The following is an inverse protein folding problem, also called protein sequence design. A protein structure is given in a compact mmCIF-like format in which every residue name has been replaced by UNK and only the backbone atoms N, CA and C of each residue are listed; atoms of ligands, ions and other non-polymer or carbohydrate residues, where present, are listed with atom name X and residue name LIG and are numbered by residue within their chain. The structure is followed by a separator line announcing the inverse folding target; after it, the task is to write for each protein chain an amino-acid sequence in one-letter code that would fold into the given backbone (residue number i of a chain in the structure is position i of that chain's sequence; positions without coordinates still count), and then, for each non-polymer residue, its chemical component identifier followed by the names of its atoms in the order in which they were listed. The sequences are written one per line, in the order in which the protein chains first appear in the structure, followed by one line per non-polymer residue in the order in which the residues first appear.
data_IF_359548751537
#
_entry.id   IF_359548751537
#
_cell.length_a   1.000
_cell.length_b   1.000
_cell.length_c   1.000
_cell.angle_alpha   90.00
_cell.angle_beta   90.00
_cell.angle_gamma   90.00
#
_symmetry.space_group_name_H-M   'P 1'
#
loop_
_entity.id
_entity.type
_entity.pdbx_description
1 polymer ?
#
# COMPACT_ATOMS: atom_id res chain seq x y z
N UNK A 1 -0.18 16.71 32.32
CA UNK A 1 -0.40 17.00 30.61
C UNK A 1 -0.90 15.71 29.86
N UNK A 2 -2.33 15.63 30.14
CA UNK A 2 -2.89 14.62 29.43
C UNK A 2 -2.63 14.90 27.81
N UNK A 3 -2.28 13.94 26.90
CA UNK A 3 -2.37 14.15 25.33
C UNK A 3 -2.96 13.98 25.13
N UNK A 4 -3.73 14.69 23.93
CA UNK A 4 -5.26 14.65 23.05
C UNK A 4 -4.52 13.45 22.08
N UNK A 5 -5.49 12.37 22.59
CA UNK A 5 -5.08 11.51 21.67
C UNK A 5 -5.23 11.70 20.58
N UNK A 6 -5.12 11.97 19.63
CA UNK A 6 -5.46 12.50 17.61
C UNK A 6 -6.12 11.08 17.14
N UNK A 7 -7.40 10.96 17.49
CA UNK A 7 -8.01 9.68 17.04
C UNK A 7 -7.77 9.52 15.47
N UNK A 8 -6.86 8.61 15.14
CA UNK A 8 -6.19 8.61 13.56
C UNK A 8 -7.67 7.64 12.81
N UNK A 9 -7.81 8.44 11.61
CA UNK A 9 -8.71 7.69 10.52
C UNK A 9 -8.23 5.94 10.74
N UNK A 10 -6.97 5.87 10.38
CA UNK A 10 -6.28 4.71 10.35
C UNK A 10 -6.44 3.34 11.70
N UNK A 11 -6.59 1.94 11.30
CA UNK A 11 -5.44 1.13 12.07
C UNK A 11 -4.61 0.41 11.42
N UNK A 12 -4.48 0.30 10.69
CA UNK A 12 -3.53 -0.14 10.13
C UNK A 12 -2.70 0.14 8.57
N UNK A 13 -1.61 0.65 8.76
CA UNK A 13 -0.69 0.96 7.49
C UNK A 13 0.08 -0.56 6.93
N UNK A 14 0.04 -0.42 6.03
CA UNK A 14 1.02 -0.82 4.98
C UNK A 14 2.30 -0.13 4.08
N UNK A 15 3.17 -1.31 4.53
CA UNK A 15 4.81 -0.45 4.23
C UNK A 15 5.22 -1.46 3.29
N UNK A 16 5.56 -0.81 1.99
CA UNK A 16 6.11 -1.14 0.80
C UNK A 16 7.64 -0.68 1.06
N UNK A 17 8.92 -1.52 0.68
CA UNK A 17 10.10 -1.33 1.38
C UNK A 17 11.47 -2.26 0.73
N UNK A 18 12.43 -1.02 0.61
CA UNK A 18 13.41 -2.15 -0.11
C UNK A 18 13.84 -3.56 1.32
N UNK A 19 14.43 -5.00 0.30
CA UNK A 19 15.26 -5.57 1.20
C UNK A 19 16.39 -5.47 1.20
N UNK A 20 16.90 -4.26 1.08
CA UNK A 20 18.37 -3.76 1.40
C UNK A 20 18.29 -2.14 1.91
N UNK A 21 19.39 -1.66 2.97
CA UNK A 21 19.14 -0.25 2.93
C UNK A 21 19.37 0.93 2.39
N UNK A 22 19.89 0.60 1.35
CA UNK A 22 20.65 1.53 0.50
C UNK A 22 21.66 1.45 0.71
N UNK A 23 22.31 3.04 0.17
CA UNK A 23 23.50 3.41 0.43
C UNK A 23 23.75 4.63 1.07
N UNK A 24 22.27 4.93 0.99
CA UNK A 24 22.36 6.70 2.54
C UNK A 24 21.93 6.58 3.76
N UNK A 25 22.19 6.85 4.27
CA UNK A 25 21.97 6.79 5.77
C UNK A 25 20.51 7.23 6.02
N UNK A 26 19.63 8.60 5.32
CA UNK A 26 18.89 8.51 5.17
C UNK A 26 17.49 8.06 5.15
N UNK A 27 17.72 7.02 4.38
CA UNK A 27 17.11 6.17 4.42
C UNK A 27 16.80 5.22 5.57
N UNK A 28 17.95 4.81 6.41
CA UNK A 28 17.44 4.25 7.33
C UNK A 28 16.93 5.16 8.41
N UNK A 29 17.06 6.02 8.28
CA UNK A 29 16.56 7.48 9.01
C UNK A 29 15.21 7.36 9.47
N UNK A 30 15.02 7.53 8.12
CA UNK A 30 13.13 7.57 7.67
C UNK A 30 12.59 6.42 8.04
N UNK A 31 13.18 5.10 7.74
CA UNK A 31 11.90 4.02 8.11
C UNK A 31 12.27 4.02 9.85
N UNK A 32 13.37 4.18 10.98
CA UNK A 32 13.04 4.32 11.84
C UNK A 32 12.01 5.28 12.68
N UNK A 33 12.07 6.57 11.63
CA UNK A 33 11.14 7.56 11.62
C UNK A 33 9.63 7.23 11.44
N UNK A 34 9.63 6.75 10.69
CA UNK A 34 7.91 6.24 10.05
C UNK A 34 7.73 4.96 11.16
N UNK A 35 8.68 3.65 11.75
CA UNK A 35 8.16 3.16 12.87
C UNK A 35 7.59 4.11 13.98
N UNK A 36 8.63 4.79 14.56
CA UNK A 36 8.26 6.05 15.35
C UNK A 36 6.84 6.43 15.41
N UNK A 37 6.58 7.41 14.25
CA UNK A 37 5.70 7.81 13.89
C UNK A 37 4.18 6.62 13.77
N UNK A 38 4.09 5.79 13.44
CA UNK A 38 3.07 4.04 13.58
C UNK A 38 2.78 3.79 15.27
N UNK A 39 4.00 4.16 15.75
CA UNK A 39 3.92 3.82 17.29
C UNK A 39 2.86 4.60 18.16
N UNK A 40 3.63 5.89 17.79
CA UNK A 40 3.13 7.27 18.56
C UNK A 40 1.43 7.38 18.46
N UNK A 41 1.43 6.64 17.11
CA UNK A 41 0.13 7.05 16.74
C UNK A 41 -0.95 5.79 17.01
N UNK A 42 -0.63 4.74 17.44
CA UNK A 42 -0.92 2.87 17.77
C UNK A 42 -1.64 2.61 16.42
N UNK A 43 -0.77 2.90 15.83
CA UNK A 43 -0.51 1.87 14.48
C UNK A 43 -0.21 1.02 13.94
N UNK A 44 -0.68 -0.32 13.86
CA UNK A 44 -0.31 -1.35 12.99
C UNK A 44 0.29 -1.71 11.79
N UNK A 45 1.49 -2.52 12.24
CA UNK A 45 2.39 -2.40 10.67
C UNK A 45 1.89 -4.04 9.65
N UNK A 46 1.27 -3.87 8.41
CA UNK A 46 1.40 -4.69 7.62
C UNK A 46 2.35 -4.92 6.73
N UNK A 47 3.80 -6.01 6.33
CA UNK A 47 4.32 -5.68 5.11
C UNK A 47 4.73 -7.16 4.82
N UNK A 48 5.96 -6.90 3.78
CA UNK A 48 5.87 -8.50 3.18
C UNK A 48 6.82 -9.55 4.22
N UNK A 49 6.98 -9.10 5.42
CA UNK A 49 7.12 -10.85 6.46
C UNK A 49 8.79 -10.90 6.67
N UNK A 50 9.34 -10.14 5.42
CA UNK A 50 11.18 -10.09 5.62
C UNK A 50 11.87 -9.66 6.85
N UNK A 51 12.85 -9.33 6.94
CA UNK A 51 13.70 -8.87 8.08
C UNK A 51 14.81 -8.59 7.94
N UNK A 52 15.04 -8.56 6.70
CA UNK A 52 16.21 -7.83 5.98
C UNK A 52 16.06 -6.15 5.26
N UNK A 53 17.06 -5.39 4.91
CA UNK A 53 17.13 -3.81 5.01
C UNK A 53 16.38 -3.22 5.74
N UNK A 54 15.42 -2.18 4.93
CA UNK A 54 14.24 -1.31 5.49
C UNK A 54 13.26 -2.13 6.14
N UNK A 55 13.07 -3.58 5.74
CA UNK A 55 11.81 -4.15 6.11
C UNK A 55 11.99 -4.40 7.31
N UNK A 56 13.08 -5.28 7.54
CA UNK A 56 13.58 -5.18 8.80
C UNK A 56 13.93 -3.77 10.11
N UNK A 57 14.56 -3.32 9.41
CA UNK A 57 14.79 -1.75 10.17
C UNK A 57 12.82 -1.40 11.08
N UNK A 58 12.28 -1.43 9.57
CA UNK A 58 10.59 -0.71 10.29
C UNK A 58 9.79 -2.02 11.42
N UNK A 59 10.39 -2.53 10.81
CA UNK A 59 8.95 -4.32 11.25
C UNK A 59 9.90 -4.54 13.04
N UNK A 60 11.10 -4.19 12.82
CA UNK A 60 12.00 -4.47 14.22
C UNK A 60 11.41 -3.36 15.30
N UNK A 61 11.70 -1.98 14.59
CA UNK A 61 11.50 -0.70 15.30
C UNK A 61 10.13 -0.71 16.03
N UNK A 62 8.99 -0.95 14.98
CA UNK A 62 7.67 -1.16 15.54
C UNK A 62 7.12 -2.04 16.12
N UNK A 63 8.00 -3.12 16.47
CA UNK A 63 7.81 -4.25 17.30
C UNK A 63 7.89 -4.06 18.78
N UNK A 64 8.96 -3.37 18.59
CA UNK A 64 9.66 -2.92 20.17
C UNK A 64 9.43 -1.47 20.51
N UNK A 65 8.62 -1.31 19.73
CA UNK A 65 8.05 0.14 20.39
C UNK A 65 6.86 0.01 20.64
N UNK A 66 6.09 -2.06 20.99
CA UNK A 66 5.09 -2.53 21.33
C UNK A 66 3.26 -2.42 20.54
N UNK A 67 3.67 -1.65 19.46
CA UNK A 67 3.14 -1.73 18.02
C UNK A 67 3.25 -3.49 17.44
N UNK A 68 1.95 -3.56 17.00
CA UNK A 68 1.82 -4.89 16.42
C UNK A 68 2.03 -5.37 14.89
N UNK A 69 2.60 -5.93 14.37
CA UNK A 69 3.45 -5.95 13.30
C UNK A 69 3.20 -7.45 13.09
N UNK A 70 2.35 -7.01 11.50
CA UNK A 70 1.87 -8.38 10.60
C UNK A 70 2.78 -8.69 9.00
N UNK A 71 3.35 -9.90 9.17
CA UNK A 71 4.03 -10.32 7.90
C UNK A 71 3.46 -10.70 6.67
N UNK A 72 3.29 -11.04 5.94
CA UNK A 72 2.21 -11.28 4.95
C UNK A 72 3.56 -12.14 4.05
N UNK A 73 3.45 -13.31 3.85
CA UNK A 73 4.76 -14.15 3.16
C UNK A 73 4.56 -15.25 2.42
N UNK A 74 4.60 -15.28 0.86
CA UNK A 74 4.61 -16.46 0.52
C UNK A 74 5.36 -17.97 1.20
N UNK A 75 4.88 -19.29 1.02
CA UNK A 75 5.31 -19.51 1.98
C UNK A 75 6.81 -20.41 1.27
N UNK A 76 7.06 -20.13 -0.73
CA UNK A 76 7.73 -20.18 -1.00
C UNK A 76 9.56 -19.57 -0.20
N UNK A 77 9.35 -18.41 -0.45
CA UNK A 77 10.17 -17.22 0.62
C UNK A 77 10.06 -17.15 1.80
N UNK A 78 9.73 -18.79 2.73
CA UNK A 78 9.74 -18.50 4.02
C UNK A 78 11.15 -18.67 4.41
N UNK A 79 12.29 -19.29 3.61
CA UNK A 79 13.18 -19.80 3.75
C UNK A 79 14.08 -18.05 4.66
N UNK A 80 14.40 -18.70 5.76
CA UNK A 80 15.68 -17.86 6.53
C UNK A 80 16.64 -16.87 5.82
N UNK A 81 17.27 -17.75 4.70
CA UNK A 81 18.75 -17.62 4.49
C UNK A 81 17.83 -16.57 3.33
N UNK A 82 17.12 -16.66 2.77
CA UNK A 82 16.34 -15.06 1.50
C UNK A 82 15.84 -14.07 2.02
N UNK A 83 14.39 -14.16 3.62
CA UNK A 83 14.24 -13.39 4.32
C UNK A 83 14.35 -12.87 5.27
N UNK A 84 15.38 -13.55 6.32
CA UNK A 84 15.87 -13.28 7.25
C UNK A 84 14.84 -14.00 8.56
N UNK A 85 14.62 -13.88 10.07
CA UNK A 85 13.80 -14.02 10.65
C UNK A 85 12.50 -13.15 11.04
N UNK A 86 11.20 -13.12 10.35
CA UNK A 86 10.05 -12.87 10.66
C UNK A 86 9.98 -12.44 11.85
N UNK A 87 9.58 -10.98 11.91
CA UNK A 87 9.18 -10.13 13.12
C UNK A 87 7.18 -10.17 13.45
N UNK A 88 7.01 -10.48 14.43
CA UNK A 88 5.69 -10.34 14.76
C UNK A 88 5.01 -11.16 14.22
N UNK A 89 3.61 -11.11 14.55
CA UNK A 89 3.08 -12.40 13.29
C UNK A 89 3.25 -12.84 12.35
N UNK A 90 2.90 -13.39 12.03
CA UNK A 90 3.54 -14.07 10.48
C UNK A 90 2.49 -14.96 9.53
N UNK A 91 1.71 -14.30 8.65
CA UNK A 91 0.79 -15.25 7.88
C UNK A 91 1.14 -15.87 6.55
N UNK A 92 1.26 -16.82 6.58
CA UNK A 92 1.74 -17.37 5.12
C UNK A 92 0.59 -17.55 4.46
N UNK A 93 0.91 -17.68 2.83
CA UNK A 93 0.25 -17.07 1.64
C UNK A 93 0.63 -18.47 0.70
N UNK A 94 -0.04 -18.84 -0.23
CA UNK A 94 0.10 -19.91 -1.35
C UNK A 94 1.57 -19.19 -2.27
N UNK A 95 0.86 -17.68 -3.24
CA UNK A 95 2.04 -16.93 -3.93
C UNK A 95 1.59 -15.90 -3.57
N UNK A 96 2.52 -14.93 -4.89
CA UNK A 96 2.42 -13.33 -4.69
C UNK A 96 1.52 -12.31 -4.67
N UNK A 97 0.39 -13.22 -5.72
CA UNK A 97 -0.69 -12.79 -5.80
C UNK A 97 -1.65 -12.40 -5.04
N UNK A 98 -1.82 -14.07 -3.81
CA UNK A 98 -2.30 -13.82 -2.21
C UNK A 98 -1.67 -13.03 -1.66
N UNK A 99 -0.34 -12.86 -1.53
CA UNK A 99 0.22 -12.10 -0.87
C UNK A 99 -0.22 -10.53 -0.70
N UNK A 100 0.13 -9.53 -1.89
CA UNK A 100 -0.53 -8.67 -2.12
C UNK A 100 -1.46 -8.35 -2.02
N UNK A 101 -3.02 -9.11 -2.37
CA UNK A 101 -4.30 -8.93 -2.47
C UNK A 101 -4.80 -9.13 -0.80
N UNK A 102 -3.72 -10.06 0.07
CA UNK A 102 -4.17 -9.57 1.46
C UNK A 102 -3.16 -8.61 2.31
N UNK A 103 -2.12 -8.00 1.28
CA UNK A 103 -1.35 -7.07 2.48
C UNK A 103 -2.63 -6.06 1.86
N UNK A 104 -3.32 -5.29 1.02
CA UNK A 104 -3.45 -4.49 0.47
C UNK A 104 -5.41 -4.56 1.35
N UNK A 105 -6.23 -5.89 1.57
CA UNK A 105 -6.99 -6.46 2.52
C UNK A 105 -7.28 -6.14 3.47
N UNK A 106 -6.00 -6.20 4.36
CA UNK A 106 -5.35 -6.26 5.54
C UNK A 106 -5.22 -4.34 6.22
N UNK A 107 -5.32 -3.41 5.16
CA UNK A 107 -4.84 -2.37 5.49
C UNK A 107 -5.72 -0.92 5.07
N UNK A 108 -5.70 -0.26 5.80
CA UNK A 108 -6.00 0.71 5.53
C UNK A 108 -5.20 2.02 4.40
N UNK A 109 -4.38 1.77 4.83
CA UNK A 109 -3.58 2.86 3.92
C UNK A 109 -2.40 1.98 3.17
N UNK A 110 -1.71 2.78 2.30
CA UNK A 110 -0.32 2.03 1.55
C UNK A 110 0.69 3.26 2.20
N UNK A 111 2.35 2.91 2.20
CA UNK A 111 2.98 3.96 2.43
C UNK A 111 4.37 3.01 1.89
N UNK A 112 5.40 3.33 0.63
CA UNK A 112 6.00 3.24 0.39
C UNK A 112 7.38 4.12 0.43
N UNK A 113 8.36 3.28 1.28
CA UNK A 113 9.84 3.86 1.17
C UNK A 113 10.89 3.54 0.64
N UNK A 114 11.81 4.25 0.45
CA UNK A 114 13.02 3.36 -1.03
C UNK A 114 13.20 2.26 -1.14
N UNK A 115 13.08 1.84 -1.98
CA UNK A 115 13.34 0.39 -2.61
C UNK A 115 13.71 0.32 -3.86
N UNK A 116 13.79 -1.09 -4.46
CA UNK A 116 14.07 -1.84 -5.71
C UNK A 116 12.65 -1.61 -6.68
N UNK A 117 13.02 -2.90 -7.66
CA UNK A 117 11.33 -3.19 -8.67
C UNK A 117 10.32 -3.97 -7.55
N UNK A 118 10.48 -4.67 -6.54
CA UNK A 118 9.68 -4.91 -6.03
C UNK A 118 8.78 -3.95 -5.51
N UNK A 119 9.14 -2.99 -4.70
CA UNK A 119 8.48 -2.02 -3.67
C UNK A 119 8.11 -1.40 -5.08
N UNK A 120 8.27 -0.87 -5.95
CA UNK A 120 7.74 -0.14 -7.30
C UNK A 120 6.19 -0.88 -7.82
N UNK A 121 6.76 -2.28 -7.70
CA UNK A 121 5.83 -3.33 -8.46
C UNK A 121 4.22 -2.95 -7.26
N UNK A 122 4.86 -3.47 -6.30
CA UNK A 122 3.63 -3.01 -5.23
C UNK A 122 2.87 -1.85 -4.98
N UNK A 123 3.69 -0.74 -5.13
CA UNK A 123 3.51 0.53 -5.62
C UNK A 123 2.76 0.96 -6.36
N UNK A 124 2.77 0.40 -7.55
CA UNK A 124 2.33 0.76 -8.56
C UNK A 124 1.12 0.15 -9.12
N UNK A 125 0.64 -1.42 -8.76
CA UNK A 125 0.05 -1.96 -8.10
C UNK A 125 -1.56 -1.61 -7.10
N UNK A 126 -1.06 -0.70 -6.10
CA UNK A 126 -2.30 -0.40 -5.19
C UNK A 126 -2.55 1.26 -5.70
N UNK A 127 -1.84 1.52 -6.61
CA UNK A 127 -2.40 3.08 -7.19
C UNK A 127 -3.02 2.24 -8.75
N UNK A 128 -2.59 1.18 -9.72
CA UNK A 128 -3.53 0.84 -10.23
C UNK A 128 -4.85 0.36 -9.74
N UNK A 129 -5.11 -0.31 -8.97
CA UNK A 129 -6.44 -0.63 -8.14
C UNK A 129 -7.18 0.36 -7.67
N UNK A 130 -6.58 1.54 -7.22
CA UNK A 130 -6.97 2.45 -6.63
C UNK A 130 -7.96 3.63 -7.95
N UNK A 131 -6.98 3.77 -9.10
CA UNK A 131 -7.69 4.25 -10.38
C UNK A 131 -8.75 3.64 -10.53
N UNK A 132 -8.80 1.99 -10.91
CA UNK A 132 -9.53 1.40 -11.20
C UNK A 132 -11.13 1.27 -9.99
N UNK A 133 -10.58 1.63 -9.13
CA UNK A 133 -12.37 2.09 -7.74
C UNK A 133 -11.82 0.80 -7.42
N UNK A 134 -10.80 -0.26 -6.97
CA UNK A 134 -11.15 -1.53 -6.53
C UNK A 134 -10.63 -1.47 -5.21
N UNK A 135 -10.29 0.14 -4.48
CA UNK A 135 -10.25 0.60 -3.46
C UNK A 135 -10.10 2.21 -3.68
N UNK A 136 -10.69 2.54 -2.51
CA UNK A 136 -10.39 4.30 -2.00
C UNK A 136 -9.10 4.47 -1.04
N UNK A 137 -8.07 3.42 -0.94
CA UNK A 137 -7.48 3.65 -0.02
C UNK A 137 -6.27 4.61 -0.34
N UNK A 138 -5.94 5.59 0.34
CA UNK A 138 -4.82 6.54 0.17
C UNK A 138 -3.51 5.59 -0.02
N UNK A 139 -2.37 6.22 -1.00
CA UNK A 139 -1.46 5.69 -1.51
C UNK A 139 -0.33 6.96 -0.97
N UNK A 140 0.96 6.71 0.02
CA UNK A 140 1.84 7.64 0.55
C UNK A 140 3.02 7.14 -0.73
N UNK A 141 3.82 8.30 -0.91
CA UNK A 141 5.36 7.72 -0.80
C UNK A 141 6.30 8.62 0.08
N UNK A 142 6.92 8.32 0.96
CA UNK A 142 7.99 8.74 2.00
C UNK A 142 9.29 9.06 0.73
N UNK A 143 9.20 10.25 0.27
CA UNK A 143 10.29 10.79 -0.46
C UNK A 143 11.80 11.14 0.27
N UNK A 144 11.75 10.10 0.66
CA UNK A 144 13.22 10.97 1.43
C UNK A 144 14.68 11.10 0.38
N UNK A 145 14.86 12.63 0.69
CA UNK A 145 16.52 13.13 -0.04
C UNK A 145 15.79 12.95 -1.49
N UNK A 146 14.26 13.51 -1.59
CA UNK A 146 13.76 13.06 -3.21
C UNK A 146 13.92 12.09 -3.96
N UNK A 147 14.11 10.91 -3.39
CA UNK A 147 14.53 9.31 -3.67
C UNK A 147 13.28 9.50 -4.71
N UNK A 148 12.41 9.47 -4.94
CA UNK A 148 11.22 9.53 -5.85
C UNK A 148 10.92 10.99 -6.87
N UNK A 149 11.75 11.75 -7.18
CA UNK A 149 11.85 12.81 -7.41
C UNK A 149 11.07 12.57 -9.04
N UNK A 150 12.19 11.30 -9.41
CA UNK A 150 11.92 11.23 -10.84
C UNK A 150 10.54 10.36 -11.33
N UNK A 151 10.25 9.72 -10.57
CA UNK A 151 9.06 8.90 -10.75
C UNK A 151 7.76 9.80 -10.52
N UNK A 152 8.02 10.43 -9.32
CA UNK A 152 6.64 11.82 -10.02
C UNK A 152 6.48 12.45 -10.87
N UNK A 153 8.18 13.06 -11.57
CA UNK A 153 8.03 13.55 -12.56
C UNK A 153 7.80 13.08 -13.83
N UNK A 154 8.11 11.57 -13.81
CA UNK A 154 7.33 10.82 -15.10
C UNK A 154 6.22 10.59 -15.14
N UNK A 155 5.20 10.56 -13.66
CA UNK A 155 4.18 10.79 -13.71
C UNK A 155 2.84 12.05 -13.85
N UNK A 156 3.95 12.89 -13.39
CA UNK A 156 3.33 14.21 -14.00
C UNK A 156 3.65 14.75 -15.71
N UNK A 157 4.24 13.87 -16.73
CA UNK A 157 4.93 13.39 -17.99
C UNK A 157 3.84 12.66 -18.32
N UNK A 158 3.31 11.78 -17.38
CA UNK A 158 2.32 10.91 -18.48
C UNK A 158 0.92 11.57 -17.97
N UNK A 159 0.84 12.40 -16.94
CA UNK A 159 -0.03 13.43 -16.81
C UNK A 159 -0.73 14.16 -18.09
N UNK A 160 0.56 15.04 -18.52
CA UNK A 160 0.97 16.06 -19.52
C UNK A 160 0.32 15.17 -21.00
N UNK A 161 0.92 13.89 -21.40
CA UNK A 161 0.73 13.53 -22.26
C UNK A 161 -0.43 12.80 -22.57
N UNK A 162 -1.44 12.92 -21.32
CA UNK A 162 -3.35 11.92 -21.92
C UNK A 162 -3.15 10.84 -21.09
N UNK A 163 -2.00 10.36 -20.62
CA UNK A 163 -1.88 8.57 -20.00
C UNK A 163 -2.44 8.31 -18.95
N UNK A 164 -2.44 9.73 -17.83
CA UNK A 164 -2.97 9.85 -16.78
C UNK A 164 -3.82 10.57 -16.55
N UNK A 165 -5.24 10.37 -16.09
CA UNK A 165 -5.80 11.69 -16.20
C UNK A 165 -5.58 12.26 -14.76
N UNK A 166 -5.33 13.93 -14.90
CA UNK A 166 -5.44 14.87 -14.45
C UNK A 166 -5.90 14.59 -12.65
N UNK A 167 -7.18 14.40 -12.29
CA UNK A 167 -7.60 13.82 -11.36
C UNK A 167 -7.09 12.50 -10.86
N UNK A 168 -6.63 11.89 -11.35
CA UNK A 168 -5.93 10.68 -10.64
C UNK A 168 -4.52 11.04 -10.31
N UNK A 169 -3.74 12.14 -10.77
CA UNK A 169 -2.74 12.37 -10.07
C UNK A 169 -2.54 12.51 -8.56
N UNK A 170 -3.88 12.50 -8.06
CA UNK A 170 -3.88 12.60 -6.78
C UNK A 170 -4.21 11.45 -5.88
N UNK A 171 -3.97 10.56 -6.53
CA UNK A 171 -4.37 9.12 -5.63
C UNK A 171 -2.59 9.00 -5.20
N UNK A 172 -1.38 9.57 -5.43
CA UNK A 172 -0.10 9.61 -4.79
C UNK A 172 -0.30 10.84 -3.94
N UNK A 173 0.03 10.85 -2.25
CA UNK A 173 0.26 11.88 -1.82
C UNK A 173 2.21 11.72 -1.49
N UNK A 174 2.90 12.43 -1.39
CA UNK A 174 3.85 12.78 -0.84
C UNK A 174 4.55 13.57 0.18
N UNK A 175 5.62 13.05 0.81
CA UNK A 175 6.29 13.88 1.57
C UNK A 175 7.56 13.88 1.83
N UNK A 176 8.56 14.09 2.39
CA UNK A 176 9.78 14.38 2.64
C UNK A 176 9.89 13.70 4.23
N UNK A 177 9.09 13.26 5.10
CA UNK A 177 9.13 12.82 6.67
C UNK A 177 7.99 12.26 6.71
N UNK A 178 8.58 11.25 7.89
CA UNK A 178 7.40 10.31 7.81
C UNK A 178 6.02 11.20 8.49
N UNK A 179 6.11 12.01 9.64
CA UNK A 179 5.16 12.81 10.32
C UNK A 179 4.47 13.06 9.38
N UNK A 180 5.08 14.52 8.60
CA UNK A 180 3.69 14.96 7.48
C UNK A 180 3.19 14.46 6.41
N UNK A 181 3.87 12.86 5.66
CA UNK A 181 3.04 12.15 5.36
C UNK A 181 1.64 11.34 5.91
N UNK A 182 2.01 10.91 7.00
CA UNK A 182 0.79 10.10 7.86
C UNK A 182 0.09 11.00 7.88
N UNK A 183 0.19 12.99 8.26
CA UNK A 183 -0.77 13.53 8.43
C UNK A 183 -1.53 13.97 6.90
N UNK A 184 -0.68 13.82 5.51
CA UNK A 184 -1.66 14.00 4.98
C UNK A 184 -2.36 13.45 3.75
N UNK A 185 -1.90 11.71 4.62
CA UNK A 185 -2.52 10.30 4.79
C UNK A 185 -4.01 10.35 5.14
N UNK A 186 -4.03 11.16 6.49
CA UNK A 186 -5.20 11.33 6.98
C UNK A 186 -6.12 12.26 7.06
N UNK A 187 -5.74 13.29 6.40
CA UNK A 187 -6.55 14.30 5.91
C UNK A 187 -7.28 14.24 4.77
N UNK A 188 -6.88 13.37 4.05
CA UNK A 188 -7.54 11.97 2.66
C UNK A 188 -7.71 13.08 1.48
N UNK A 189 -8.04 12.30 0.61
CA UNK A 189 -8.49 13.19 -0.79
C UNK A 189 -10.22 13.27 -0.30
N UNK A 190 -10.42 14.21 -0.43
CA UNK A 190 -11.94 14.89 -0.46
C UNK A 190 -12.70 14.06 -1.21
N UNK A 191 -13.39 13.55 -0.23
CA UNK A 191 -14.89 12.43 -0.25
C UNK A 191 -15.31 12.33 -1.99
N UNK A 192 -15.23 13.34 -2.14
CA UNK A 192 -15.72 13.90 -3.73
C UNK A 192 -14.88 12.90 -5.07
N UNK A 193 -14.00 12.76 -5.00
CA UNK A 193 -13.27 12.48 -5.90
C UNK A 193 -13.13 10.75 -6.10
N UNK A 194 -13.86 9.80 -4.99
CA UNK A 194 -14.55 8.42 -5.24
C UNK A 194 -15.93 8.34 -5.36
N UNK A 195 -16.58 9.52 -5.09
CA UNK A 195 -18.16 9.13 -5.75
C UNK A 195 -18.00 9.63 -7.42
N UNK A 196 -17.67 10.35 -7.88
CA UNK A 196 -17.52 10.70 -9.30
C UNK A 196 -17.19 9.59 -10.18
N UNK A 197 -16.13 8.79 -9.73
CA UNK A 197 -16.09 7.67 -10.13
C UNK A 197 -16.75 6.18 -10.49
N UNK A 198 -17.24 6.14 -8.75
CA UNK A 198 -18.36 5.16 -8.65
C UNK A 198 -19.37 5.40 -9.67
N UNK A 199 -20.04 6.53 -9.71
CA UNK A 199 -20.87 6.67 -11.45
C UNK A 199 -20.32 6.60 -12.60
N UNK A 200 -19.05 7.19 -12.97
CA UNK A 200 -18.75 6.50 -14.21
C UNK A 200 -18.47 4.86 -14.69
N UNK A 201 -17.82 4.34 -13.56
CA UNK A 201 -17.52 2.79 -13.96
C UNK A 201 -18.95 2.48 -13.87
N UNK A 202 -19.89 2.45 -13.58
CA UNK A 202 -21.69 1.46 -13.25
C UNK A 202 -21.90 2.16 -14.89
N UNK A 203 -21.95 3.81 -15.36
CA UNK A 203 -22.19 3.73 -16.57
C UNK A 203 -21.36 3.24 -17.50
N UNK A 204 -20.62 2.97 -17.44
CA UNK A 204 -19.88 1.79 -18.68
C UNK A 204 -20.30 0.73 -18.54
N UNK A 205 -20.27 0.28 -17.46
CA UNK A 205 -20.63 -1.60 -17.12
C UNK A 205 -22.31 -1.83 -17.87
N UNK A 206 -22.76 -0.70 -17.70
CA UNK A 206 -24.62 -1.21 -17.96
C UNK A 206 -24.69 -0.44 -19.79
N UNK A 207 -23.43 -0.52 -20.49
CA UNK A 207 -23.37 0.20 -21.54
C UNK A 207 -22.79 -0.78 -22.40
N UNK A 208 -22.88 -1.88 -21.86
CA UNK A 208 -22.10 -3.38 -21.74
C UNK A 208 -23.13 -4.07 -23.23
N UNK A 209 -23.11 -4.62 -24.25
CA UNK A 209 -24.14 -5.15 -24.64
C UNK A 209 -24.54 -6.97 -23.79
N UNK A 210 -25.33 -7.13 -23.56
CA UNK A 210 -25.28 -8.72 -23.23
C UNK A 210 -25.19 -9.78 -24.55
N UNK A 211 -24.12 -10.27 -24.23
CA UNK A 211 -24.19 -11.55 -25.41
C UNK A 211 -24.92 -12.34 -24.43
N UNK A 212 -26.23 -12.66 -24.79
CA UNK A 212 -26.78 -14.17 -24.18
C UNK A 212 -26.53 -15.32 -24.28
N UNK A 213 -25.84 -15.85 -23.35
CA UNK A 213 -25.38 -17.46 -23.20
C UNK A 213 -26.02 -17.82 -22.02
N UNK A 214 -27.39 -18.39 -22.01
CA UNK A 214 -27.73 -19.20 -21.32
C UNK A 214 -26.68 -20.28 -20.06
N UNK A 215 -26.44 -20.09 -18.93
CA UNK A 215 -25.96 -20.91 -17.76
C UNK A 215 -26.78 -20.90 -16.82
N UNK A 216 -26.50 -22.57 -16.47
CA UNK A 216 -27.38 -23.18 -15.11
C UNK A 216 -27.27 -22.25 -13.89
N UNK A 217 -28.42 -22.36 -12.99
CA UNK A 217 -28.28 -21.87 -11.73
C UNK A 217 -27.48 -23.04 -10.96
N UNK A 218 -26.34 -21.87 -10.61
CA UNK A 218 -25.95 -22.47 -9.07
C UNK A 218 -25.67 -21.04 -7.81
N UNK A 219 -26.05 -21.53 -6.74
CA UNK A 219 -26.01 -20.85 -5.50
C UNK A 219 -24.81 -20.18 -5.35
N UNK A 220 -24.19 -18.82 -5.00
CA UNK A 220 -22.81 -18.53 -4.64
C UNK A 220 -23.83 -17.39 -3.54
N UNK A 221 -22.70 -17.84 -2.42
CA UNK A 221 -22.47 -16.48 -1.47
C UNK A 221 -21.22 -16.03 -1.22
N UNK A 222 -21.34 -14.78 -1.39
CA UNK A 222 -20.84 -13.88 -1.31
C UNK A 222 -18.76 -14.08 -1.32
N UNK A 223 -18.23 -13.70 -2.77
CA UNK A 223 -17.18 -13.66 -2.49
C UNK A 223 -16.62 -12.58 -3.65
N UNK A 224 -16.20 -11.11 -3.92
CA UNK A 224 -16.41 -10.39 -4.89
C UNK A 224 -14.79 -10.50 -5.32
N UNK A 225 -14.14 -10.99 -4.90
CA UNK A 225 -12.18 -11.61 -5.48
C UNK A 225 -12.04 -12.55 -6.52
N UNK A 226 -13.31 -13.10 -6.55
CA UNK A 226 -12.92 -14.57 -7.74
C UNK A 226 -13.32 -14.59 -8.86
N UNK A 227 -13.21 -13.12 -9.64
CA UNK A 227 -13.37 -13.02 -11.02
C UNK A 227 -12.21 -12.16 -11.82
N UNK A 228 -11.16 -12.19 -11.62
CA UNK A 228 -10.37 -11.91 -12.27
C UNK A 228 -9.49 -13.29 -12.84
N UNK A 229 -9.39 -13.25 -14.38
CA UNK A 229 -8.82 -14.45 -14.92
C UNK A 229 -7.23 -14.02 -14.77
N UNK A 230 -6.15 -14.87 -14.77
CA UNK A 230 -5.08 -14.72 -14.53
C UNK A 230 -4.64 -13.79 -16.26
N UNK A 231 -3.81 -13.02 -15.81
CA UNK A 231 -2.81 -12.29 -16.75
C UNK A 231 -1.87 -13.17 -16.86
#
# INVERSE_FOLDING_TARGET
MEGKVVSTRFKRVCVFCGSSTGNRNCYRDAAMELAQELVSRRLDLVYGGGSIGLMGLVSQAVHRGGGKVLGIIPRTLMCKEITGEAVGEVRPVADMHQRKAEMARLSDCFIALPGGYGTLEELLEVITWAQLGIHDKPVGLLNVDGYYNYLLTFIDKAVDDGFIKPSQRHIIVSAPNAKELVQKLEVGIEPHFFTLFRSTCLCMMESWPSQGGRLGSHNSSNNRWSLMPPL
#
